data_IF_516063277054
#
_entry.id   IF_516063277054
#
_cell.length_a   1.000
_cell.length_b   1.000
_cell.length_c   1.000
_cell.angle_alpha   90.00
_cell.angle_beta   90.00
_cell.angle_gamma   90.00
#
_symmetry.space_group_name_H-M   'P 1'
#
loop_
_entity.id
_entity.type
_entity.pdbx_description
1 polymer ?
#
# COMPACT_ATOMS: atom_id res chain seq x y z
N UNK A 1 -26.84 28.45 -9.36
CA UNK A 1 -25.51 27.62 -9.25
C UNK A 1 -25.32 27.10 -8.35
N UNK A 2 -25.38 25.45 -8.60
CA UNK A 2 -25.84 24.44 -7.19
C UNK A 2 -24.03 23.95 -7.70
N UNK A 3 -23.37 23.70 -6.51
CA UNK A 3 -22.48 23.90 -6.01
C UNK A 3 -22.26 22.00 -5.70
N UNK A 4 -21.33 21.89 -6.75
CA UNK A 4 -20.88 20.72 -6.90
C UNK A 4 -20.46 20.12 -5.39
N UNK A 5 -21.74 18.65 -5.05
CA UNK A 5 -21.11 17.70 -4.05
C UNK A 5 -19.89 17.22 -4.39
N UNK A 6 -18.63 17.68 -4.00
CA UNK A 6 -17.67 16.70 -3.67
C UNK A 6 -17.80 15.82 -3.21
N UNK A 7 -17.78 14.81 -4.13
CA UNK A 7 -18.05 13.58 -3.26
C UNK A 7 -17.07 12.84 -2.21
N UNK A 8 -17.14 13.59 -0.83
CA UNK A 8 -16.22 13.10 0.28
C UNK A 8 -15.87 11.75 0.41
N UNK A 9 -15.07 11.23 -0.07
CA UNK A 9 -14.53 10.34 0.27
C UNK A 9 -14.66 9.41 1.18
N UNK A 10 -15.43 8.62 1.50
CA UNK A 10 -15.50 7.85 2.75
C UNK A 10 -14.40 7.56 3.29
N UNK A 11 -14.30 7.28 4.97
CA UNK A 11 -13.09 6.84 5.19
C UNK A 11 -12.34 6.18 4.71
N UNK A 12 -12.94 4.34 4.60
CA UNK A 12 -12.65 3.61 3.83
C UNK A 12 -12.41 3.81 2.75
N UNK A 13 -12.59 4.27 2.00
CA UNK A 13 -11.99 4.65 0.23
C UNK A 13 -10.72 5.30 0.89
N UNK A 14 -10.37 6.27 1.33
CA UNK A 14 -9.34 7.01 2.12
C UNK A 14 -8.30 5.82 2.18
N UNK A 15 -8.27 4.90 3.24
CA UNK A 15 -7.82 4.01 4.09
C UNK A 15 -7.56 2.67 2.64
N UNK A 16 -8.53 2.59 1.49
CA UNK A 16 -7.82 1.82 0.67
C UNK A 16 -6.69 2.39 -0.40
N UNK A 17 -7.28 3.96 -0.61
CA UNK A 17 -6.38 4.37 -1.32
C UNK A 17 -4.49 4.50 -0.81
N UNK A 18 -4.51 4.61 0.49
CA UNK A 18 -3.27 4.61 0.61
C UNK A 18 -2.52 3.54 1.04
N UNK A 19 -3.61 2.33 0.85
CA UNK A 19 -2.80 0.70 1.27
C UNK A 19 -2.72 0.57 -0.07
N UNK A 20 -3.11 0.93 -1.48
CA UNK A 20 -3.27 0.73 -2.94
C UNK A 20 -2.32 1.39 -3.32
N UNK A 21 -1.60 2.84 -3.03
CA UNK A 21 -0.69 3.62 -3.27
C UNK A 21 0.59 3.86 -2.57
N UNK A 22 0.98 2.52 -1.88
CA UNK A 22 1.51 2.25 -0.96
C UNK A 22 2.49 1.14 -1.64
N UNK A 23 3.64 0.64 -1.59
CA UNK A 23 4.08 -1.00 -1.26
C UNK A 23 5.25 -1.39 -0.67
N UNK A 24 5.70 -0.25 0.62
CA UNK A 24 6.09 -0.17 1.56
C UNK A 24 5.31 -0.44 3.12
N UNK A 25 5.68 -0.93 4.17
CA UNK A 25 4.90 -0.73 5.18
C UNK A 25 6.07 -0.98 6.42
N UNK A 26 5.55 -0.67 7.48
CA UNK A 26 6.59 -1.20 8.73
C UNK A 26 5.68 -2.02 9.40
N UNK A 27 6.36 -3.52 9.52
CA UNK A 27 6.05 -4.88 10.34
C UNK A 27 6.67 -4.63 11.65
N UNK A 28 5.59 -4.31 12.53
CA UNK A 28 5.41 -4.61 14.23
C UNK A 28 5.44 -6.08 14.94
N UNK A 29 6.53 -6.67 15.17
CA UNK A 29 6.16 -7.76 15.52
C UNK A 29 6.42 -8.14 17.55
N UNK A 30 6.10 -9.03 17.92
CA UNK A 30 5.96 -9.17 19.54
C UNK A 30 8.01 -9.81 19.85
N UNK A 31 8.48 -9.32 20.33
CA UNK A 31 10.07 -10.30 20.43
C UNK A 31 10.21 -11.71 21.17
N UNK A 32 10.68 -12.44 20.52
CA UNK A 32 10.95 -14.02 21.49
C UNK A 32 12.30 -13.49 21.81
N UNK A 33 11.98 -12.95 23.40
CA UNK A 33 13.09 -13.12 24.16
C UNK A 33 12.59 -14.57 25.27
N UNK A 34 13.92 -15.08 25.49
CA UNK A 34 14.07 -16.09 26.50
C UNK A 34 13.68 -15.84 27.63
N UNK A 35 13.74 -14.46 28.68
CA UNK A 35 13.50 -14.16 29.60
C UNK A 35 11.65 -13.68 29.94
N UNK A 36 11.42 -14.25 29.15
CA UNK A 36 9.49 -13.99 29.56
C UNK A 36 9.11 -12.33 29.96
N UNK A 37 9.83 -11.41 29.66
CA UNK A 37 9.51 -10.22 28.95
C UNK A 37 8.44 -9.77 28.13
N UNK A 38 7.22 -10.13 27.82
CA UNK A 38 6.43 -10.48 27.39
C UNK A 38 6.34 -8.61 27.18
N UNK A 39 6.46 -8.15 25.76
CA UNK A 39 6.05 -6.52 25.59
C UNK A 39 6.88 -6.05 24.81
N UNK A 40 8.13 -6.33 24.46
CA UNK A 40 9.15 -5.41 23.44
C UNK A 40 8.36 -5.80 21.94
N UNK A 41 8.54 -4.91 21.08
CA UNK A 41 7.82 -4.47 19.61
C UNK A 41 9.39 -4.56 19.01
N UNK A 42 9.29 -5.28 18.38
CA UNK A 42 10.08 -5.23 17.14
C UNK A 42 9.25 -4.91 15.92
N UNK A 43 10.24 -3.87 15.13
CA UNK A 43 9.90 -2.67 13.90
C UNK A 43 11.00 -3.10 12.97
N UNK A 44 10.61 -3.33 11.86
CA UNK A 44 11.21 -2.96 10.30
C UNK A 44 10.64 -3.37 9.51
N UNK A 45 11.14 -2.33 7.98
CA UNK A 45 10.23 -1.98 6.85
C UNK A 45 10.42 -3.40 6.46
N UNK A 46 9.22 -3.23 5.64
CA UNK A 46 8.59 -4.78 5.05
C UNK A 46 8.45 -4.19 3.24
N UNK A 47 8.36 -5.19 2.52
CA UNK A 47 7.50 -4.64 1.25
C UNK A 47 6.28 -5.62 0.99
N UNK A 48 5.30 -5.01 0.61
CA UNK A 48 4.42 -5.60 0.50
C UNK A 48 3.17 -5.35 -0.55
N UNK A 49 2.55 -6.62 -1.29
CA UNK A 49 1.16 -5.95 -2.24
C UNK A 49 0.10 -6.42 -1.33
N UNK A 50 -1.50 -6.09 -2.38
CA UNK A 50 -2.27 -6.39 -2.06
C UNK A 50 -2.80 -6.85 -2.99
N UNK A 51 -3.64 -8.27 -2.69
CA UNK A 51 -4.15 -9.15 -3.81
C UNK A 51 -5.74 -10.06 -3.27
N UNK A 52 -6.53 -9.61 -3.77
CA UNK A 52 -7.76 -9.42 -3.54
C UNK A 52 -8.35 -9.33 -2.25
N UNK A 53 -7.67 -8.08 -1.64
CA UNK A 53 -7.94 -7.04 -0.30
C UNK A 53 -7.25 -7.80 0.57
N UNK A 54 -6.25 -8.48 0.63
CA UNK A 54 -5.64 -8.78 1.65
C UNK A 54 -4.05 -8.64 1.43
N UNK A 55 -3.34 -8.45 2.14
CA UNK A 55 -1.82 -7.69 2.38
C UNK A 55 -0.86 -9.11 1.91
N UNK A 56 -0.24 -9.06 1.38
CA UNK A 56 1.47 -10.08 1.32
C UNK A 56 1.88 -9.16 1.03
N UNK A 57 3.13 -9.91 2.29
CA UNK A 57 4.34 -9.23 2.54
C UNK A 57 5.44 -10.33 2.40
N UNK A 58 6.37 -9.49 2.08
CA UNK A 58 7.67 -10.08 1.61
C UNK A 58 8.66 -9.70 2.71
N UNK A 59 9.46 -10.71 3.61
CA UNK A 59 10.40 -10.19 4.48
C UNK A 59 11.42 -10.95 4.52
N UNK A 60 12.87 -10.47 4.65
CA UNK A 60 13.83 -10.76 4.31
C UNK A 60 14.41 -12.34 5.48
N UNK A 61 15.17 -13.41 4.95
CA UNK A 61 15.17 -14.46 5.38
C UNK A 61 16.11 -14.28 6.51
N UNK A 62 16.43 -13.39 6.87
CA UNK A 62 17.87 -13.10 7.57
C UNK A 62 17.18 -12.13 8.77
N UNK A 63 15.85 -11.90 9.09
CA UNK A 63 15.00 -11.00 9.50
C UNK A 63 14.63 -11.11 11.07
N UNK A 64 14.72 -10.85 12.04
CA UNK A 64 14.06 -11.57 13.34
C UNK A 64 12.67 -11.52 13.23
N UNK A 65 11.63 -11.16 12.52
CA UNK A 65 10.32 -11.10 12.45
C UNK A 65 10.24 -12.98 11.74
N UNK A 66 10.69 -13.51 11.09
CA UNK A 66 11.03 -14.99 10.65
C UNK A 66 10.92 -15.93 11.89
N UNK A 67 11.57 -15.39 13.03
CA UNK A 67 11.50 -16.26 14.59
C UNK A 67 10.34 -16.07 15.20
N UNK A 68 10.17 -14.46 15.33
CA UNK A 68 9.11 -13.79 16.19
C UNK A 68 7.39 -14.21 15.50
N UNK A 69 7.04 -14.70 14.35
CA UNK A 69 6.00 -14.87 14.00
C UNK A 69 5.68 -16.50 13.88
N UNK A 70 6.98 -17.25 14.37
CA UNK A 70 6.32 -18.32 14.44
C UNK A 70 6.27 -18.83 16.28
N UNK A 71 6.91 -17.91 16.96
CA UNK A 71 6.47 -18.12 18.32
C UNK A 71 4.94 -17.01 18.49
N UNK A 72 4.45 -16.31 18.19
CA UNK A 72 4.02 -15.77 17.91
C UNK A 72 3.18 -14.76 17.03
N UNK A 73 2.05 -15.28 16.43
CA UNK A 73 1.35 -14.94 15.16
C UNK A 73 0.79 -13.35 15.18
N UNK A 74 0.71 -13.06 16.03
CA UNK A 74 0.29 -11.66 16.15
C UNK A 74 1.10 -10.21 15.90
N UNK A 75 0.74 -9.90 14.78
CA UNK A 75 1.79 -8.87 14.22
C UNK A 75 0.53 -6.88 13.75
N UNK A 76 1.17 -6.26 14.05
CA UNK A 76 0.68 -4.99 13.14
C UNK A 76 1.18 -4.17 12.13
N UNK A 77 0.67 -3.92 11.17
CA UNK A 77 1.37 -3.21 9.88
C UNK A 77 1.33 -1.54 10.10
N UNK A 78 1.88 -0.79 9.70
CA UNK A 78 1.56 0.37 9.98
C UNK A 78 1.86 1.27 8.45
N UNK A 79 1.21 1.74 7.67
CA UNK A 79 1.08 2.14 6.29
C UNK A 79 1.01 3.64 6.16
N UNK A 80 2.06 4.67 5.70
CA UNK A 80 2.14 6.11 5.81
C UNK A 80 1.37 6.18 3.93
N UNK A 81 0.63 7.43 3.97
CA UNK A 81 0.50 7.76 2.06
C UNK A 81 1.36 8.33 1.48
N UNK A 82 2.07 7.79 0.65
CA UNK A 82 3.10 8.50 0.14
C UNK A 82 3.51 9.60 -0.13
N UNK A 83 4.82 10.31 0.39
CA UNK A 83 5.51 11.29 1.75
C UNK A 83 6.22 11.98 0.88
N UNK A 84 6.30 13.05 0.02
CA UNK A 84 7.22 13.78 -0.57
C UNK A 84 8.24 14.06 -0.17
N UNK A 85 9.52 13.77 0.22
CA UNK A 85 10.91 13.24 0.81
C UNK A 85 11.30 14.85 0.44
N UNK A 86 11.81 15.60 -0.58
CA UNK A 86 11.72 17.18 -0.32
C UNK A 86 11.09 17.89 0.22
N UNK A 87 9.81 17.63 0.70
CA UNK A 87 9.18 18.73 1.50
C UNK A 87 8.52 18.10 3.06
N UNK A 88 9.63 17.30 3.09
CA UNK A 88 9.37 16.44 4.82
C UNK A 88 9.57 17.28 5.40
N UNK A 89 10.39 18.54 5.33
CA UNK A 89 10.84 19.19 6.38
C UNK A 89 9.69 20.29 7.02
N UNK A 90 8.82 20.85 5.49
CA UNK A 90 7.74 22.04 5.44
C UNK A 90 6.35 21.35 6.03
N UNK A 91 6.50 19.70 5.77
CA UNK A 91 5.13 19.23 6.11
C UNK A 91 5.09 19.16 7.55
N UNK A 92 6.38 19.03 8.02
CA UNK A 92 6.05 18.51 9.92
C UNK A 92 6.75 20.17 10.32
N UNK A 93 7.02 21.14 9.94
CA UNK A 93 7.03 22.53 10.49
C UNK A 93 5.70 23.10 10.42
N UNK A 94 4.62 22.47 9.62
CA UNK A 94 3.34 22.77 9.60
C UNK A 94 2.28 21.98 10.47
N UNK A 95 3.11 20.74 10.95
CA UNK A 95 2.50 20.02 11.74
C UNK A 95 0.78 19.13 11.05
N UNK A 96 1.62 19.19 9.89
CA UNK A 96 0.76 18.34 8.73
C UNK A 96 1.45 16.84 8.09
N UNK A 97 1.29 15.89 9.16
CA UNK A 97 1.80 14.68 8.82
C UNK A 97 1.11 13.72 7.68
N UNK A 98 1.85 13.06 6.94
CA UNK A 98 1.35 12.03 6.20
C UNK A 98 -0.06 11.43 6.87
N UNK A 99 -1.01 11.02 6.01
CA UNK A 99 -1.93 9.97 6.82
C UNK A 99 -1.38 8.67 7.05
N UNK A 100 -1.83 7.94 8.12
CA UNK A 100 -1.24 6.96 8.19
C UNK A 100 -2.67 5.81 8.70
N UNK A 101 -2.32 4.61 8.50
CA UNK A 101 -3.12 3.41 8.66
C UNK A 101 -2.16 2.77 9.87
N UNK A 102 -2.66 1.96 10.97
CA UNK A 102 -2.34 0.78 11.29
C UNK A 102 -3.35 -0.23 11.18
N UNK A 103 -2.64 -1.38 11.13
CA UNK A 103 -3.31 -2.70 10.30
C UNK A 103 -2.83 -3.53 11.61
N UNK A 104 -3.89 -4.19 12.32
CA UNK A 104 -3.57 -5.07 13.70
C UNK A 104 -4.21 -6.49 12.71
N UNK A 105 -3.49 -7.74 13.04
CA UNK A 105 -3.90 -8.79 12.66
C UNK A 105 -3.32 -9.90 13.26
N UNK A 106 -2.97 -10.95 12.25
CA UNK A 106 -1.87 -11.87 12.22
C UNK A 106 -1.35 -12.58 10.71
N UNK A 107 -0.11 -12.65 11.02
CA UNK A 107 0.81 -12.94 10.26
C UNK A 107 1.24 -14.83 9.74
N UNK A 108 0.52 -15.14 8.66
CA UNK A 108 1.06 -16.63 8.02
C UNK A 108 1.45 -17.02 7.24
N UNK A 109 3.07 -17.52 7.36
CA UNK A 109 4.14 -17.87 6.63
C UNK A 109 3.21 -18.79 5.59
N UNK A 110 3.61 -18.20 3.96
CA UNK A 110 2.77 -19.52 3.25
C UNK A 110 3.78 -20.34 2.46
N UNK A 111 3.04 -21.60 2.58
CA UNK A 111 4.21 -22.62 1.92
C UNK A 111 4.29 -21.93 0.10
N UNK A 112 5.57 -23.33 -0.07
CA UNK A 112 6.21 -22.50 -1.45
C UNK A 112 5.36 -22.49 -2.78
N UNK A 113 4.50 -23.31 -2.61
CA UNK A 113 3.23 -23.41 -3.64
C UNK A 113 2.30 -21.89 -4.32
N UNK A 114 2.15 -21.72 -2.69
CA UNK A 114 0.94 -20.36 -2.94
C UNK A 114 2.01 -19.44 -2.59
N UNK A 115 3.25 -19.45 -2.11
CA UNK A 115 4.19 -18.14 -2.73
C UNK A 115 4.67 -17.75 -4.00
N UNK A 116 4.39 -19.05 -4.79
CA UNK A 116 4.48 -18.73 -6.03
C UNK A 116 3.44 -18.04 -7.01
N UNK A 117 2.55 -18.46 -6.69
CA UNK A 117 1.25 -18.03 -6.68
C UNK A 117 0.98 -16.31 -6.79
N UNK A 118 1.56 -15.61 -5.80
CA UNK A 118 1.42 -14.57 -5.17
C UNK A 118 2.56 -14.00 -6.26
N UNK A 119 3.90 -14.36 -6.02
CA UNK A 119 5.23 -14.23 -7.19
C UNK A 119 4.58 -13.49 -8.75
N UNK A 120 3.62 -14.98 -9.03
CA UNK A 120 3.61 -14.90 -10.13
C UNK A 120 2.29 -13.62 -10.60
N UNK A 121 1.05 -13.04 -9.77
CA UNK A 121 0.45 -12.70 -9.76
C UNK A 121 1.05 -11.19 -9.28
N UNK A 122 2.39 -10.68 -8.80
CA UNK A 122 2.61 -9.86 -8.62
C UNK A 122 4.01 -9.69 -10.03
N UNK A 123 4.49 -10.24 -10.80
CA UNK A 123 4.41 -10.00 -12.10
C UNK A 123 3.35 -9.95 -13.42
N UNK A 124 2.03 -10.39 -13.27
CA UNK A 124 0.86 -9.88 -13.70
C UNK A 124 0.78 -8.49 -13.33
N UNK A 125 0.87 -7.98 -12.56
CA UNK A 125 0.65 -7.16 -11.51
C UNK A 125 1.45 -5.73 -12.58
N UNK A 126 2.53 -5.81 -12.20
CA UNK A 126 3.50 -5.25 -12.86
C UNK A 126 3.28 -4.80 -14.83
N UNK A 127 3.41 -6.26 -15.06
CA UNK A 127 2.86 -6.29 -16.88
C UNK A 127 1.77 -5.42 -16.90
N UNK A 128 0.91 -5.55 -16.24
CA UNK A 128 -0.72 -4.83 -16.27
C UNK A 128 -0.42 -3.34 -16.09
N UNK A 129 0.36 -2.90 -15.39
CA UNK A 129 1.02 -1.13 -15.88
C UNK A 129 1.87 -0.82 -16.64
N UNK A 130 2.41 -1.48 -16.54
CA UNK A 130 3.58 -1.27 -18.15
C UNK A 130 2.38 -1.18 -19.51
N UNK A 131 1.56 -2.66 -19.55
CA UNK A 131 1.05 -2.27 -20.75
C UNK A 131 -0.15 -1.02 -20.85
N UNK A 132 -0.48 -0.74 -19.95
CA UNK A 132 -1.59 0.41 -19.23
C UNK A 132 -0.97 1.59 -19.71
N UNK A 133 0.24 1.61 -19.32
CA UNK A 133 1.05 2.79 -20.27
C UNK A 133 1.56 3.09 -21.34
N UNK A 134 1.47 1.96 -22.05
CA UNK A 134 2.10 1.49 -23.44
C UNK A 134 0.84 1.85 -24.70
N UNK A 135 -0.45 1.63 -24.17
CA UNK A 135 -1.43 1.71 -24.54
C UNK A 135 -2.03 2.93 -24.76
N UNK A 136 -1.42 4.05 -23.60
CA UNK A 136 -1.77 5.22 -23.41
C UNK A 136 -1.39 6.27 -25.04
N UNK A 137 -2.15 7.44 -25.13
CA UNK A 137 -1.71 8.19 -25.95
C UNK A 137 -0.14 8.49 -26.10
N UNK A 138 0.32 8.39 -27.37
CA UNK A 138 1.75 9.03 -27.46
C UNK A 138 2.29 10.20 -26.62
N UNK A 139 1.58 11.04 -25.73
CA UNK A 139 2.04 12.47 -25.39
C UNK A 139 1.96 12.04 -24.38
N UNK A 140 1.09 11.00 -23.39
CA UNK A 140 0.64 10.65 -22.55
C UNK A 140 1.72 9.07 -21.56
N UNK A 141 2.08 8.93 -22.53
CA UNK A 141 2.92 7.66 -22.50
C UNK A 141 4.49 7.79 -22.53
N UNK A 142 4.61 8.48 -23.58
CA UNK A 142 6.01 9.27 -23.56
C UNK A 142 6.62 10.41 -22.04
N UNK A 143 5.33 11.04 -21.55
CA UNK A 143 5.79 11.50 -20.18
C UNK A 143 5.40 10.48 -19.05
N UNK A 144 4.56 9.38 -19.10
CA UNK A 144 4.69 8.55 -18.10
C UNK A 144 5.86 7.57 -18.10
N UNK A 145 6.31 7.31 -19.08
CA UNK A 145 7.66 6.54 -19.14
C UNK A 145 8.89 6.70 -18.60
N UNK A 146 9.05 8.18 -19.24
CA UNK A 146 9.82 9.63 -18.40
C UNK A 146 9.96 9.64 -17.53
N UNK A 147 8.47 9.93 -16.96
CA UNK A 147 8.11 10.38 -15.37
C UNK A 147 9.03 9.51 -14.45
N UNK A 148 9.81 9.29 -14.28
CA UNK A 148 10.91 9.46 -12.84
C UNK A 148 10.93 10.37 -11.63
N UNK A 149 9.50 10.28 -11.34
CA UNK A 149 9.58 11.28 -10.26
C UNK A 149 10.48 11.22 -9.20
N UNK A 150 11.35 10.78 -9.19
CA UNK A 150 12.34 11.71 -8.40
C UNK A 150 13.00 10.50 -7.17
N UNK A 151 12.40 9.03 -6.85
CA UNK A 151 12.71 7.95 -6.74
C UNK A 151 12.15 6.05 -6.81
N UNK A 152 12.89 5.58 -7.72
CA UNK A 152 12.02 3.92 -8.30
C UNK A 152 10.86 3.70 -8.42
N UNK A 153 10.06 3.46 -9.65
CA UNK A 153 8.65 3.09 -9.88
C UNK A 153 8.39 1.83 -8.55
N UNK A 154 6.88 1.85 -8.46
CA UNK A 154 6.66 1.01 -7.74
C UNK A 154 6.90 -0.16 -8.06
N UNK A 155 7.10 -0.50 -9.36
CA UNK A 155 7.07 -1.57 -10.15
C UNK A 155 9.12 -2.13 -10.06
N UNK A 156 9.72 -0.94 -9.98
CA UNK A 156 11.03 -1.09 -9.51
C UNK A 156 11.72 -1.87 -8.53
N UNK A 157 10.81 -1.25 -7.39
CA UNK A 157 11.11 -1.82 -6.58
C UNK A 157 10.66 -3.04 -5.81
N UNK A 158 9.60 -3.66 -6.38
CA UNK A 158 8.76 -4.66 -6.59
C UNK A 158 9.95 -5.93 -7.12
N UNK A 159 10.33 -4.90 -8.82
CA UNK A 159 11.50 -6.25 -9.25
C UNK A 159 12.35 -6.83 -8.73
N UNK A 160 13.17 -6.09 -8.12
CA UNK A 160 13.92 -6.74 -7.00
C UNK A 160 13.61 -7.92 -6.28
N UNK A 161 12.33 -8.09 -5.48
CA UNK A 161 11.49 -9.33 -5.12
C UNK A 161 11.70 -10.32 -5.85
N UNK A 162 11.51 -9.80 -7.01
CA UNK A 162 11.47 -11.02 -8.51
C UNK A 162 12.97 -11.53 -9.00
N UNK A 163 13.70 -10.54 -9.13
CA UNK A 163 15.34 -10.78 -9.81
C UNK A 163 16.37 -11.97 -8.32
N UNK A 164 15.49 -12.07 -7.19
CA UNK A 164 16.08 -13.40 -6.74
C UNK A 164 17.76 -12.50 -5.80
N UNK A 165 18.04 -11.25 -6.06
CA UNK A 165 18.99 -10.83 -5.01
C UNK A 165 18.99 -11.17 -3.43
N UNK A 166 17.90 -10.90 -2.88
CA UNK A 166 18.03 -11.66 -1.35
C UNK A 166 16.95 -12.60 -1.65
N UNK A 167 17.16 -13.25 -0.76
CA UNK A 167 16.26 -14.69 -0.03
C UNK A 167 15.05 -13.74 1.01
N UNK A 168 13.79 -13.82 0.33
CA UNK A 168 12.35 -13.60 0.94
C UNK A 168 11.54 -14.65 1.57
N UNK A 169 11.03 -14.52 2.79
CA UNK A 169 9.89 -15.28 3.01
C UNK A 169 8.80 -14.87 2.68
N UNK A 170 7.88 -15.50 2.00
CA UNK A 170 6.34 -14.88 1.82
C UNK A 170 5.72 -14.86 2.69
N UNK A 171 4.73 -13.70 3.27
CA UNK A 171 3.99 -13.99 4.50
C UNK A 171 2.56 -13.62 4.21
N UNK A 172 1.06 -13.98 4.58
CA UNK A 172 0.17 -13.65 4.47
C UNK A 172 -0.81 -12.67 5.53
N UNK A 173 -0.66 -11.31 5.24
CA UNK A 173 -1.72 -10.89 6.82
C UNK A 173 -2.98 -11.17 6.56
N UNK A 174 -3.49 -11.37 8.06
CA UNK A 174 -4.72 -11.81 8.34
C UNK A 174 -5.17 -10.74 9.26
N UNK A 175 -6.03 -9.63 8.58
CA UNK A 175 -6.66 -8.67 8.79
C UNK A 175 -7.73 -8.57 10.21
N UNK A 176 -7.40 -8.35 11.30
CA UNK A 176 -8.74 -8.11 12.48
C UNK A 176 -9.15 -7.16 12.21
N UNK A 177 -8.69 -5.41 12.62
CA UNK A 177 -9.00 -4.48 12.96
C UNK A 177 -8.37 -3.46 12.02
N UNK A 178 -8.62 -2.32 11.86
CA UNK A 178 -7.88 -1.45 11.38
C UNK A 178 -7.90 0.00 12.10
N UNK A 179 -7.05 0.98 12.07
CA UNK A 179 -7.01 2.26 12.81
C UNK A 179 -6.28 3.11 11.96
N UNK A 180 -7.44 3.91 11.26
CA UNK A 180 -6.57 5.11 10.63
C UNK A 180 -6.84 6.13 11.49
N UNK A 181 -5.78 7.47 10.80
CA UNK A 181 -5.00 8.26 11.10
C UNK A 181 -4.79 9.73 10.59
N UNK A 182 -6.14 10.63 10.59
CA UNK A 182 -6.30 11.45 9.30
C UNK A 182 -5.97 12.81 10.13
N UNK A 183 -5.41 13.84 9.37
CA UNK A 183 -5.65 15.21 9.73
C UNK A 183 -6.50 15.32 8.77
N UNK A 184 -7.53 16.17 9.15
CA UNK A 184 -8.67 17.23 8.52
C UNK A 184 -8.65 18.30 9.44
N UNK A 185 -8.25 19.34 8.68
CA UNK A 185 -8.31 20.62 9.42
C UNK A 185 -7.64 21.05 10.28
N UNK A 186 -6.61 20.78 10.33
CA UNK A 186 -6.05 20.81 12.13
C UNK A 186 -6.52 20.29 13.24
N UNK A 187 -7.34 18.55 12.85
CA UNK A 187 -7.44 17.87 13.83
C UNK A 187 -7.39 16.56 13.49
N UNK A 188 -6.77 15.63 14.51
CA UNK A 188 -5.98 14.35 14.64
C UNK A 188 -6.95 13.66 14.65
N UNK A 189 -8.06 12.67 13.68
CA UNK A 189 -9.11 12.03 13.93
C UNK A 189 -8.60 10.38 13.61
N UNK A 190 -9.05 9.97 15.03
CA UNK A 190 -8.39 8.40 14.99
C UNK A 190 -10.11 7.85 14.88
N UNK A 191 -10.02 6.41 14.18
CA UNK A 191 -11.43 5.78 13.91
C UNK A 191 -10.85 4.33 13.34
N UNK A 192 -11.90 3.44 14.46
CA UNK A 192 -11.54 1.83 14.46
C UNK A 192 -12.33 1.24 13.21
N UNK A 193 -12.30 0.40 12.40
CA UNK A 193 -12.99 -0.67 11.72
C UNK A 193 -12.52 -2.01 12.07
N UNK A 194 -13.82 -2.78 12.06
CA UNK A 194 -13.45 -4.24 12.65
C UNK A 194 -13.76 -4.52 11.28
N UNK A 195 -12.93 -5.77 10.55
CA UNK A 195 -12.78 -6.11 9.10
C UNK A 195 -14.25 -6.70 8.11
N UNK A 196 -14.98 -7.09 9.17
CA UNK A 196 -16.67 -7.51 8.19
C UNK A 196 -16.68 -7.10 7.04
N UNK A 197 -16.82 -5.78 6.98
CA UNK A 197 -16.95 -4.32 6.21
C UNK A 197 -15.65 -4.43 5.26
N UNK A 198 -14.08 -5.37 4.94
CA UNK A 198 -13.15 -5.50 3.88
C UNK A 198 -13.27 -7.00 3.71
N UNK A 199 -13.84 -8.10 4.26
CA UNK A 199 -13.83 -9.28 3.19
C UNK A 199 -15.19 -8.61 2.07
N UNK A 200 -16.35 -7.94 2.33
CA UNK A 200 -17.38 -7.51 1.34
C UNK A 200 -16.22 -6.60 0.25
N UNK A 201 -15.56 -6.82 0.38
CA UNK A 201 -14.17 -5.96 -0.89
C UNK A 201 -13.79 -6.50 -2.02
N UNK A 202 -13.79 -7.86 -1.39
CA UNK A 202 -13.12 -9.31 -2.47
C UNK A 202 -14.18 -9.34 -3.60
N UNK A 203 -15.22 -8.67 -3.99
CA UNK A 203 -16.26 -8.93 -4.70
C UNK A 203 -16.44 -7.40 -5.88
N UNK A 204 -16.03 -6.65 -5.15
CA UNK A 204 -15.72 -5.34 -6.36
C UNK A 204 -14.83 -4.87 -6.85
N UNK A 205 -13.24 -5.65 -6.81
CA UNK A 205 -12.03 -5.04 -7.80
C UNK A 205 -12.44 -5.49 -9.07
N UNK A 206 -12.94 -5.18 -9.98
CA UNK A 206 -12.93 -5.04 -11.29
C UNK A 206 -12.97 -3.00 -11.88
N UNK A 207 -13.81 -2.59 -11.10
CA UNK A 207 -13.77 -1.16 -11.34
C UNK A 207 -13.12 -0.17 -11.58
N UNK A 208 -12.39 -0.45 -10.01
CA UNK A 208 -11.31 0.82 -9.74
C UNK A 208 -9.69 0.66 -10.79
N UNK A 209 -9.77 -0.05 -11.77
CA UNK A 209 -9.05 0.67 -13.09
C UNK A 209 -9.60 1.08 -14.31
N UNK A 210 -10.76 1.43 -14.02
CA UNK A 210 -11.95 2.19 -15.24
C UNK A 210 -11.95 3.65 -14.20
N UNK A 211 -11.41 3.83 -13.15
CA UNK A 211 -10.92 5.08 -12.72
C UNK A 211 -10.17 5.82 -12.53
N UNK A 212 -9.30 5.42 -12.49
CA UNK A 212 -7.91 5.90 -13.17
C UNK A 212 -8.07 6.19 -14.49
N UNK A 213 -8.24 5.39 -15.60
CA UNK A 213 -9.24 5.78 -17.13
C UNK A 213 -9.99 7.60 -16.75
N UNK A 214 -10.83 7.07 -15.99
CA UNK A 214 -11.65 8.14 -15.93
C UNK A 214 -10.98 9.54 -15.74
N UNK A 215 -10.25 9.50 -14.45
CA UNK A 215 -9.87 10.75 -13.98
C UNK A 215 -8.74 11.42 -15.27
N UNK A 216 -8.05 10.37 -16.14
CA UNK A 216 -6.89 10.51 -16.44
C UNK A 216 -7.87 11.17 -18.20
N UNK A 217 -9.14 10.96 -18.40
CA UNK A 217 -9.86 11.06 -19.31
C UNK A 217 -10.72 12.47 -18.82
N UNK A 218 -10.99 12.97 -17.65
CA UNK A 218 -11.20 13.96 -17.45
C UNK A 218 -10.31 14.86 -17.16
N UNK A 219 -8.99 14.82 -16.47
CA UNK A 219 -7.80 16.01 -17.08
C UNK A 219 -7.80 16.09 -18.46
N UNK A 220 -7.79 14.99 -19.49
CA UNK A 220 -7.54 15.50 -20.90
C UNK A 220 -8.72 15.96 -21.01
N UNK A 221 -10.02 16.39 -20.81
CA UNK A 221 -11.34 17.17 -21.88
C UNK A 221 -11.47 18.34 -21.09
N UNK A 222 -10.74 19.02 -19.86
CA UNK A 222 -10.07 20.20 -19.18
C UNK A 222 -9.24 20.65 -19.65
N UNK A 223 -8.19 20.30 -19.97
CA UNK A 223 -7.03 20.87 -20.96
C UNK A 223 -7.43 20.99 -22.36
N UNK A 224 -7.96 20.48 -22.70
CA UNK A 224 -8.55 20.94 -24.44
C UNK A 224 -9.71 21.80 -24.64
N UNK A 225 -10.39 21.95 -23.51
CA UNK A 225 -11.12 23.48 -23.68
C UNK A 225 -10.54 24.54 -22.70
N UNK A 226 -9.37 24.58 -22.46
CA UNK A 226 -8.68 25.66 -22.17
C UNK A 226 -7.76 26.30 -23.49
N UNK A 227 -7.70 25.68 -24.70
CA UNK A 227 -6.51 26.12 -25.71
C UNK A 227 -7.27 26.30 -27.04
N UNK A 228 -8.81 26.54 -27.05
CA UNK A 228 -9.62 27.19 -28.25
C UNK A 228 -9.94 28.86 -27.38
#
# INVERSE_FOLDING_TARGET
>A
MKGSKTTILTLAEKCKSILASNWQAQLNTIKADAKGSKESIYTSKVKYILKKGKPYLWVNEKDMHNVNTIIDDRASLAVASPFPGPLANLFKSMQKLPARIAITGNVEPLKEEKARLVEESLKEVMLSEQRQIDEAPHTVSSVLSSSNLITTSRSENLKELLDGVEEYGVYRFNLRYMVSVFYNSSIMKTEHFKCLNLCRWALTHFKFLLFATLVVKWIMSVVEVNLF
#
